data_IF_394686188836
#
_entry.id   IF_394686188836
#
_cell.length_a   1.000
_cell.length_b   1.000
_cell.length_c   1.000
_cell.angle_alpha   90.00
_cell.angle_beta   90.00
_cell.angle_gamma   90.00
#
_symmetry.space_group_name_H-M   'P 1'
#
loop_
_entity.id
_entity.type
_entity.pdbx_description
1 polymer ?
#
# COMPACT_ATOMS: atom_id res chain seq x y z
N UNK A 1 7.38 -12.33 13.19
CA UNK A 1 7.82 -13.70 12.03
C UNK A 1 9.44 -13.96 12.77
N UNK A 2 9.08 -15.62 13.02
CA UNK A 2 10.07 -16.39 14.11
C UNK A 2 10.93 -17.36 13.14
N UNK A 3 11.44 -16.99 11.86
CA UNK A 3 12.48 -17.68 11.19
C UNK A 3 13.29 -19.09 11.56
N UNK A 4 13.77 -18.90 13.20
CA UNK A 4 14.28 -19.87 13.18
C UNK A 4 14.12 -20.72 13.92
N UNK A 5 12.51 -21.48 13.50
CA UNK A 5 12.29 -22.51 13.34
C UNK A 5 11.83 -23.81 12.16
N UNK A 6 12.26 -23.29 11.06
CA UNK A 6 13.04 -23.73 9.87
C UNK A 6 13.92 -24.78 10.30
N UNK A 7 14.89 -23.81 10.81
CA UNK A 7 16.22 -25.05 11.26
C UNK A 7 15.90 -26.13 12.30
N UNK A 8 14.66 -26.65 12.59
CA UNK A 8 14.15 -27.52 13.41
C UNK A 8 13.78 -28.53 12.08
N UNK A 9 13.51 -28.52 10.91
CA UNK A 9 13.41 -29.43 9.71
C UNK A 9 14.60 -30.08 9.65
N UNK A 10 15.71 -29.80 9.79
CA UNK A 10 16.70 -30.15 9.64
C UNK A 10 17.19 -31.15 10.27
N UNK A 11 17.09 -31.37 12.01
CA UNK A 11 17.44 -32.62 12.56
C UNK A 11 16.46 -33.55 12.53
N UNK A 12 15.28 -33.28 12.01
CA UNK A 12 14.37 -33.94 11.71
C UNK A 12 14.46 -35.04 10.56
N UNK A 13 14.68 -34.35 9.41
CA UNK A 13 15.38 -35.11 8.14
C UNK A 13 16.11 -35.83 8.55
N UNK A 14 17.33 -35.61 8.83
CA UNK A 14 18.16 -35.98 9.40
C UNK A 14 17.97 -37.37 10.22
N UNK A 15 17.19 -37.32 11.23
CA UNK A 15 16.56 -38.26 12.30
C UNK A 15 15.63 -39.35 11.46
N UNK A 16 15.68 -39.05 10.74
CA UNK A 16 14.17 -39.61 9.91
C UNK A 16 15.31 -40.48 8.53
N UNK A 17 16.04 -39.90 7.88
CA UNK A 17 17.39 -40.70 7.07
C UNK A 17 18.30 -41.74 8.00
N UNK A 18 18.24 -41.70 9.29
CA UNK A 18 19.31 -42.22 9.92
C UNK A 18 18.31 -43.60 10.49
N UNK A 19 16.76 -43.35 10.70
CA UNK A 19 16.22 -44.41 11.16
C UNK A 19 16.35 -45.54 9.64
N UNK A 20 15.53 -44.67 8.48
CA UNK A 20 15.59 -45.40 7.28
C UNK A 20 16.87 -45.96 6.83
N UNK A 21 18.51 -45.65 7.14
CA UNK A 21 19.36 -46.25 6.77
C UNK A 21 19.31 -47.24 8.00
N UNK A 22 18.68 -47.42 9.36
CA UNK A 22 18.70 -48.46 10.59
C UNK A 22 17.99 -49.57 9.55
N UNK A 23 16.88 -49.28 9.02
CA UNK A 23 15.97 -50.09 8.73
C UNK A 23 16.20 -51.04 7.27
N UNK A 24 17.45 -50.53 6.57
CA UNK A 24 17.86 -51.29 5.46
C UNK A 24 19.11 -52.11 6.31
N UNK A 25 19.53 -51.84 7.46
CA UNK A 25 20.84 -52.21 7.71
C UNK A 25 20.45 -53.80 9.15
N UNK A 26 19.02 -53.61 9.22
CA UNK A 26 18.04 -55.14 9.78
C UNK A 26 18.55 -55.95 8.86
N UNK A 27 18.90 -56.16 8.10
CA UNK A 27 18.99 -57.20 7.06
C UNK A 27 20.69 -58.05 7.25
N UNK A 28 21.04 -58.01 8.21
CA UNK A 28 22.07 -58.33 8.57
C UNK A 28 22.47 -59.55 9.62
N UNK A 29 20.97 -60.12 9.51
CA UNK A 29 20.66 -61.50 10.45
C UNK A 29 20.46 -62.59 9.29
N UNK A 30 20.61 -62.26 8.35
CA UNK A 30 20.49 -63.27 7.00
C UNK A 30 21.99 -64.23 6.80
N UNK A 31 22.44 -63.99 7.50
CA UNK A 31 24.42 -64.38 7.25
C UNK A 31 24.50 -65.60 8.36
N UNK A 32 23.49 -66.02 9.44
CA UNK A 32 23.82 -67.49 10.32
C UNK A 32 23.05 -67.96 10.37
N UNK A 33 21.82 -68.11 10.34
CA UNK A 33 20.78 -68.81 9.49
C UNK A 33 20.63 -69.57 8.31
N UNK A 34 20.53 -71.06 8.64
CA UNK A 34 20.16 -71.80 6.97
C UNK A 34 18.95 -71.58 6.45
N UNK A 35 18.80 -71.77 5.07
CA UNK A 35 17.57 -71.16 4.46
C UNK A 35 16.24 -71.68 4.61
N UNK A 36 16.63 -73.61 4.73
CA UNK A 36 15.63 -74.37 5.00
C UNK A 36 14.18 -73.77 6.18
N UNK A 37 14.32 -73.40 6.86
CA UNK A 37 13.71 -73.67 8.28
C UNK A 37 13.40 -72.43 8.56
N UNK A 38 13.12 -71.08 7.45
CA UNK A 38 13.00 -69.99 8.05
C UNK A 38 11.51 -69.34 7.30
N UNK A 39 11.13 -70.25 6.63
CA UNK A 39 9.75 -70.25 5.98
C UNK A 39 8.17 -70.36 6.62
N UNK A 40 8.75 -71.34 7.63
CA UNK A 40 7.51 -71.90 8.90
C UNK A 40 7.60 -71.38 9.60
N UNK A 41 8.30 -70.66 10.45
CA UNK A 41 8.28 -69.98 12.03
C UNK A 41 8.18 -68.42 11.85
N UNK A 42 7.72 -67.86 10.67
CA UNK A 42 8.01 -66.28 10.20
C UNK A 42 6.43 -65.89 10.26
N UNK A 43 5.33 -66.05 11.01
CA UNK A 43 4.14 -65.38 10.67
C UNK A 43 4.25 -63.92 9.46
N UNK A 44 4.21 -64.05 8.26
CA UNK A 44 4.06 -63.02 6.88
C UNK A 44 3.59 -62.13 6.99
N UNK A 45 3.20 -61.54 8.34
CA UNK A 45 2.77 -60.51 8.88
C UNK A 45 2.79 -59.23 10.14
N UNK A 46 4.34 -59.56 10.39
CA UNK A 46 4.81 -58.71 11.51
C UNK A 46 5.83 -57.60 10.53
N UNK A 47 6.00 -57.41 9.58
CA UNK A 47 6.42 -56.26 8.95
C UNK A 47 5.68 -55.41 8.00
N UNK A 48 4.56 -55.65 7.55
CA UNK A 48 3.77 -55.01 6.80
C UNK A 48 3.09 -53.95 7.11
N UNK A 49 2.73 -53.99 8.61
CA UNK A 49 1.62 -53.06 8.99
C UNK A 49 1.86 -51.70 10.18
N UNK A 50 3.47 -51.92 10.36
CA UNK A 50 4.27 -50.84 11.15
C UNK A 50 4.54 -49.83 10.65
N UNK A 51 4.77 -49.81 9.23
CA UNK A 51 4.76 -48.09 8.93
C UNK A 51 3.86 -47.41 8.57
N UNK A 52 2.78 -47.17 8.86
CA UNK A 52 1.61 -46.47 9.11
C UNK A 52 1.69 -45.61 10.12
N UNK A 53 1.52 -45.98 11.29
CA UNK A 53 1.58 -44.57 12.39
C UNK A 53 3.13 -43.64 12.37
N UNK A 54 3.81 -44.24 11.75
CA UNK A 54 5.10 -43.82 11.53
C UNK A 54 5.09 -42.69 10.39
N UNK A 55 4.48 -42.54 8.98
CA UNK A 55 3.85 -41.69 8.58
C UNK A 55 3.17 -40.63 9.50
N UNK A 56 1.70 -41.16 9.89
CA UNK A 56 0.96 -40.30 10.10
C UNK A 56 1.51 -39.54 10.83
N UNK A 57 2.67 -39.95 12.06
CA UNK A 57 3.28 -39.01 13.18
C UNK A 57 4.30 -38.16 12.24
N UNK A 58 4.74 -38.27 11.27
CA UNK A 58 5.34 -37.33 10.20
C UNK A 58 4.65 -36.68 9.09
N UNK A 59 3.53 -36.56 8.90
CA UNK A 59 2.73 -35.87 8.21
C UNK A 59 2.16 -34.61 9.33
N UNK A 60 1.85 -35.10 10.75
CA UNK A 60 1.54 -34.47 11.88
C UNK A 60 2.25 -33.33 12.36
N UNK A 61 3.93 -33.98 12.44
CA UNK A 61 4.88 -33.16 12.94
C UNK A 61 5.18 -32.35 11.83
N UNK A 62 5.36 -32.53 10.58
CA UNK A 62 5.99 -31.45 9.29
C UNK A 62 4.36 -30.40 9.33
N UNK A 63 2.98 -30.66 9.53
CA UNK A 63 2.16 -30.37 9.82
C UNK A 63 1.87 -28.51 10.81
N UNK A 64 2.92 -29.17 12.14
CA UNK A 64 2.47 -28.58 12.96
C UNK A 64 3.84 -27.79 12.80
N UNK A 65 5.17 -28.23 12.11
CA UNK A 65 6.29 -26.78 12.13
C UNK A 65 5.33 -25.44 10.64
N UNK A 66 4.51 -26.12 9.53
CA UNK A 66 3.96 -25.09 8.54
C UNK A 66 3.45 -24.14 9.44
N UNK A 67 2.83 -24.48 10.41
CA UNK A 67 1.12 -23.96 11.60
C UNK A 67 2.41 -22.98 12.59
N UNK A 68 3.09 -23.47 13.13
CA UNK A 68 4.30 -22.36 13.95
C UNK A 68 5.00 -21.67 12.83
N UNK A 69 5.79 -21.92 12.19
CA UNK A 69 6.00 -20.89 11.12
C UNK A 69 5.02 -19.40 10.79
N UNK A 70 3.77 -19.99 11.02
CA UNK A 70 3.09 -18.90 10.70
C UNK A 70 2.97 -17.97 9.48
N UNK A 71 2.83 -18.74 8.25
CA UNK A 71 2.89 -17.94 7.31
C UNK A 71 1.77 -16.51 7.14
N UNK A 72 2.05 -15.88 7.84
CA UNK A 72 1.10 -14.37 7.69
C UNK A 72 1.64 -13.90 6.58
N UNK A 73 -0.22 -13.82 5.72
CA UNK A 73 0.05 -12.54 4.74
C UNK A 73 0.41 -11.21 5.09
N UNK A 74 1.35 -10.40 5.10
CA UNK A 74 1.15 -8.91 5.40
C UNK A 74 0.75 -8.55 3.92
N UNK A 75 -0.52 -8.07 4.54
CA UNK A 75 -0.75 -7.23 3.45
C UNK A 75 0.08 -5.96 4.02
N UNK A 76 0.70 -5.46 2.86
CA UNK A 76 1.29 -4.17 3.42
C UNK A 76 0.41 -3.21 3.02
N UNK A 77 -0.30 -2.19 3.93
CA UNK A 77 -0.88 -1.25 4.08
C UNK A 77 -0.68 -0.48 2.63
N UNK A 78 -1.05 -0.69 1.62
CA UNK A 78 -1.30 0.04 0.46
C UNK A 78 -1.82 1.37 0.96
N UNK A 79 -1.06 2.67 1.22
CA UNK A 79 -1.40 3.30 1.82
C UNK A 79 -2.50 4.03 0.78
N UNK A 80 -3.94 4.52 0.74
CA UNK A 80 -4.88 4.81 -0.18
C UNK A 80 -4.35 5.71 -0.04
N UNK A 81 -3.65 6.61 -0.72
CA UNK A 81 -3.64 8.02 -1.39
C UNK A 81 -4.54 8.38 -1.96
N UNK A 82 -5.63 8.81 -0.93
CA UNK A 82 -6.55 9.57 -1.78
C UNK A 82 -5.79 10.58 -2.04
N UNK A 83 -5.78 10.17 -3.91
CA UNK A 83 -5.61 11.01 -4.73
C UNK A 83 -6.11 12.72 -5.08
N UNK A 84 -6.12 13.22 -3.54
CA UNK A 84 -7.25 14.18 -3.47
C UNK A 84 -6.19 15.21 -5.13
N UNK A 85 -7.33 15.40 -5.61
CA UNK A 85 -7.44 16.28 -6.79
C UNK A 85 -6.94 17.73 -6.38
N UNK A 86 -6.01 18.37 -7.27
CA UNK A 86 -5.61 19.46 -7.17
C UNK A 86 -5.45 20.63 -8.06
N UNK A 87 -5.76 21.57 -7.50
CA UNK A 87 -5.87 22.83 -9.02
C UNK A 87 -5.52 23.90 -8.17
N UNK A 88 -5.25 24.89 -9.05
CA UNK A 88 -4.66 26.39 -8.42
C UNK A 88 -5.79 27.10 -9.80
N UNK A 89 -6.73 28.36 -8.70
CA UNK A 89 -6.87 29.53 -9.31
C UNK A 89 -6.32 30.17 -9.53
N UNK A 90 -6.30 31.40 -10.99
CA UNK A 90 -5.79 32.51 -11.22
C UNK A 90 -6.60 33.19 -11.22
N UNK A 91 -6.45 34.57 -10.67
CA UNK A 91 -7.35 35.31 -10.75
C UNK A 91 -6.93 36.82 -11.33
N UNK A 92 -7.35 37.53 -12.25
CA UNK A 92 -7.00 38.37 -12.70
C UNK A 92 -7.47 39.32 -11.88
N UNK A 93 -6.80 40.47 -11.51
CA UNK A 93 -6.70 41.71 -10.47
C UNK A 93 -6.19 42.88 -11.43
N UNK A 94 -5.97 42.86 -12.82
CA UNK A 94 -6.04 44.09 -13.57
C UNK A 94 -7.17 45.12 -13.67
N UNK A 95 -6.98 46.62 -13.59
CA UNK A 95 -8.25 47.23 -13.64
C UNK A 95 -9.72 47.07 -14.37
N UNK A 96 -9.12 46.00 -15.59
CA UNK A 96 -10.15 46.08 -16.82
C UNK A 96 -11.32 45.16 -16.07
N UNK A 97 -11.21 44.39 -14.63
CA UNK A 97 -11.86 44.00 -13.82
C UNK A 97 -13.31 44.55 -13.17
N UNK A 98 -12.43 45.54 -13.38
CA UNK A 98 -14.27 46.88 -12.62
C UNK A 98 -15.15 46.85 -13.84
N UNK A 99 -14.61 46.38 -14.90
CA UNK A 99 -16.14 46.58 -16.08
C UNK A 99 -17.04 45.92 -15.63
N UNK A 100 -18.18 46.58 -15.94
CA UNK A 100 -19.58 46.35 -15.74
C UNK A 100 -20.22 45.57 -16.79
N UNK A 101 -19.40 45.31 -17.81
CA UNK A 101 -20.82 44.47 -19.35
C UNK A 101 -21.08 43.22 -18.70
N UNK A 102 -20.84 42.70 -17.57
CA UNK A 102 -21.04 41.90 -16.34
C UNK A 102 -21.43 41.96 -15.58
N UNK A 103 -22.82 42.35 -15.02
CA UNK A 103 -23.51 42.98 -14.04
C UNK A 103 -23.32 42.12 -12.48
N UNK A 104 -22.79 42.60 -11.54
CA UNK A 104 -22.29 44.30 -11.53
C UNK A 104 -21.18 44.19 -11.89
N UNK A 105 -20.16 43.65 -11.62
CA UNK A 105 -18.75 44.05 -12.29
C UNK A 105 -17.96 42.53 -12.58
N UNK A 106 -17.17 42.72 -13.36
CA UNK A 106 -16.41 41.25 -14.01
C UNK A 106 -15.63 40.61 -12.13
N UNK A 107 -15.22 41.42 -11.84
CA UNK A 107 -14.35 41.09 -10.40
C UNK A 107 -15.25 40.34 -9.45
N UNK A 108 -16.34 41.09 -9.24
CA UNK A 108 -17.44 40.41 -8.58
C UNK A 108 -18.14 39.04 -9.24
N UNK A 109 -18.14 39.12 -10.34
CA UNK A 109 -18.41 37.64 -10.82
C UNK A 109 -17.57 36.77 -10.99
N UNK A 110 -16.23 37.04 -10.84
CA UNK A 110 -15.09 35.81 -10.53
C UNK A 110 -14.95 35.22 -9.39
N UNK A 111 -15.49 36.45 -8.25
CA UNK A 111 -15.53 35.76 -6.53
C UNK A 111 -17.22 35.18 -6.79
N UNK A 112 -17.49 35.51 -7.11
CA UNK A 112 -19.16 34.19 -6.93
C UNK A 112 -18.63 33.30 -7.69
N UNK A 113 -18.31 33.10 -8.56
CA UNK A 113 -17.58 32.05 -9.49
C UNK A 113 -16.99 31.11 -8.79
N UNK A 114 -15.60 31.54 -8.07
CA UNK A 114 -14.44 31.26 -7.19
C UNK A 114 -15.61 30.27 -6.38
N UNK A 115 -16.61 31.07 -5.31
CA UNK A 115 -17.11 30.85 -4.54
C UNK A 115 -18.31 29.05 -4.88
N UNK A 116 -18.74 29.36 -5.76
CA UNK A 116 -19.55 28.59 -6.87
C UNK A 116 -19.04 27.17 -6.96
N UNK A 117 -17.38 27.69 -7.32
CA UNK A 117 -16.43 26.14 -7.40
C UNK A 117 -16.04 25.87 -6.27
N UNK A 118 -15.50 26.22 -5.00
CA UNK A 118 -15.35 26.07 -4.05
C UNK A 118 -16.52 24.82 -3.21
N UNK A 119 -17.60 25.40 -3.17
CA UNK A 119 -18.68 24.73 -2.83
C UNK A 119 -19.06 23.45 -3.17
N UNK A 120 -18.26 23.01 -4.42
CA UNK A 120 -18.45 21.31 -5.40
C UNK A 120 -17.69 20.64 -4.86
N UNK A 121 -16.44 21.17 -4.39
CA UNK A 121 -15.21 20.74 -4.13
C UNK A 121 -15.16 20.08 -3.38
N UNK A 122 -15.58 19.03 -3.35
CA UNK A 122 -15.48 17.98 -1.35
C UNK A 122 -13.98 17.15 -1.90
N UNK A 123 -13.20 16.86 -0.93
CA UNK A 123 -11.28 16.33 -1.11
C UNK A 123 -10.85 16.37 -1.88
N UNK A 124 -10.46 17.97 -2.08
CA UNK A 124 -9.76 18.37 -2.83
C UNK A 124 -9.02 19.67 -2.54
N UNK A 125 -7.59 19.69 -3.42
CA UNK A 125 -6.85 20.80 -2.61
C UNK A 125 -6.70 22.05 -3.66
N UNK A 126 -7.21 23.03 -3.12
CA UNK A 126 -7.21 24.27 -4.29
C UNK A 126 -6.14 25.17 -3.64
N UNK A 127 -4.89 25.78 -4.66
CA UNK A 127 -4.84 27.21 -4.08
C UNK A 127 -5.10 28.24 -5.25
N UNK A 128 -4.83 29.18 -4.83
CA UNK A 128 -5.12 30.85 -5.21
C UNK A 128 -4.28 31.70 -5.44
N UNK A 129 -3.88 32.27 -6.95
CA UNK A 129 -2.73 33.07 -7.28
C UNK A 129 -3.99 34.44 -7.89
N UNK A 130 -3.04 35.41 -7.65
CA UNK A 130 -3.85 36.54 -7.94
C UNK A 130 -2.87 37.11 -8.90
N UNK A 131 -3.11 38.13 -10.10
CA UNK A 131 -2.33 38.69 -10.49
C UNK A 131 -2.78 39.81 -11.58
N UNK A 132 -2.00 40.78 -12.00
CA UNK A 132 -2.00 42.02 -12.52
C UNK A 132 -1.24 42.43 -13.82
N UNK A 133 -0.28 43.41 -13.41
CA UNK A 133 0.99 43.62 -13.98
C UNK A 133 2.44 42.61 -13.36
N UNK A 134 2.13 41.76 -12.02
CA UNK A 134 2.75 40.94 -11.50
C UNK A 134 2.24 39.78 -11.01
N UNK A 135 2.42 38.41 -10.11
CA UNK A 135 1.41 38.00 -10.14
C UNK A 135 2.33 37.66 -8.10
N UNK A 136 1.52 36.95 -7.31
CA UNK A 136 1.26 36.70 -5.99
C UNK A 136 0.63 35.41 -5.86
N UNK A 137 1.31 34.16 -4.84
CA UNK A 137 0.61 33.54 -4.36
C UNK A 137 -0.36 34.50 -3.42
N UNK A 138 -1.54 34.08 -3.33
CA UNK A 138 -2.70 34.48 -2.28
C UNK A 138 -2.63 33.14 -1.30
N UNK A 139 -2.95 31.95 -1.29
CA UNK A 139 -3.02 30.79 -0.55
C UNK A 139 -2.19 29.91 -1.62
N UNK A 140 -1.24 29.05 -1.15
CA UNK A 140 -0.74 27.60 -1.67
C UNK A 140 -1.85 26.52 -1.76
N UNK A 141 -1.79 24.97 -2.02
CA UNK A 141 -2.61 24.61 -2.18
C UNK A 141 -3.09 24.12 -0.74
N UNK A 142 -4.19 23.73 -0.40
CA UNK A 142 -4.77 23.60 1.09
C UNK A 142 -6.07 23.08 0.97
N UNK A 143 -6.73 22.30 1.66
CA UNK A 143 -7.90 21.91 1.78
C UNK A 143 -8.74 22.84 3.15
N UNK A 144 -8.44 23.64 3.26
CA UNK A 144 -9.27 24.71 3.73
C UNK A 144 -9.71 25.78 3.15
N UNK A 145 -10.69 25.34 2.56
CA UNK A 145 -11.64 26.44 1.57
C UNK A 145 -12.49 27.11 1.83
N UNK A 146 -12.48 27.02 3.71
CA UNK A 146 -13.67 28.38 3.90
C UNK A 146 -12.37 29.27 4.50
N UNK A 147 -10.95 29.36 4.34
CA UNK A 147 -10.22 30.55 4.14
C UNK A 147 -9.75 30.96 2.86
N UNK A 148 -10.04 30.16 2.26
CA UNK A 148 -9.76 30.91 0.74
C UNK A 148 -11.03 31.67 0.18
N UNK A 149 -12.31 31.42 0.88
CA UNK A 149 -13.68 32.09 0.56
C UNK A 149 -13.64 33.40 1.40
N UNK A 150 -13.10 33.17 2.20
CA UNK A 150 -12.49 34.88 3.04
C UNK A 150 -11.85 35.36 2.82
N UNK A 151 -10.96 35.26 2.31
CA UNK A 151 -9.84 36.03 1.52
C UNK A 151 -10.32 36.75 -0.17
N UNK A 152 -11.10 35.71 -1.08
CA UNK A 152 -11.15 35.99 -2.32
C UNK A 152 -12.36 37.54 -2.76
N UNK A 153 -13.07 37.96 -1.13
CA UNK A 153 -13.78 39.24 -1.59
C UNK A 153 -13.08 40.10 -0.91
N UNK A 154 -11.86 39.83 -0.43
CA UNK A 154 -10.87 41.35 0.15
C UNK A 154 -9.94 41.33 -1.63
N UNK A 155 -9.86 40.88 -2.49
CA UNK A 155 -8.56 41.04 -3.38
C UNK A 155 -8.96 41.45 -4.60
N UNK A 156 -9.11 43.23 -4.47
CA UNK A 156 -9.36 44.00 -5.80
C UNK A 156 -7.87 44.20 -5.95
N UNK A 157 -8.27 44.79 -7.27
CA UNK A 157 -7.13 45.45 -8.48
C UNK A 157 -6.17 47.06 -7.79
N UNK A 158 -6.77 47.20 -6.44
CA UNK A 158 -5.86 48.02 -5.76
C UNK A 158 -4.72 47.95 -4.72
N UNK A 159 -5.26 46.66 -4.80
CA UNK A 159 -4.24 45.54 -3.52
C UNK A 159 -2.84 45.24 -4.26
N UNK A 160 -2.70 45.31 -5.71
CA UNK A 160 -1.64 44.95 -6.71
C UNK A 160 -0.84 45.71 -6.75
N UNK A 161 0.48 45.96 -6.32
CA UNK A 161 1.77 47.07 -6.62
C UNK A 161 2.05 47.17 -8.53
N UNK A 162 1.68 46.34 -8.91
CA UNK A 162 1.89 47.07 -10.56
C UNK A 162 0.58 46.55 -11.18
N UNK A 163 0.33 47.61 -11.95
CA UNK A 163 -0.84 47.74 -12.78
C UNK A 163 -0.38 46.50 -14.26
N UNK A 164 -1.76 45.89 -14.93
CA UNK A 164 -1.34 45.59 -15.90
C UNK A 164 -2.10 44.14 -16.11
N UNK A 165 -1.16 43.47 -16.98
CA UNK A 165 -2.52 42.02 -16.82
C UNK A 165 -1.47 40.98 -17.68
N UNK A 166 -0.55 40.33 -16.98
CA UNK A 166 0.52 39.39 -16.84
C UNK A 166 0.05 37.89 -16.73
N UNK A 167 -0.53 37.05 -17.32
CA UNK A 167 -1.31 35.61 -17.17
C UNK A 167 -0.03 34.94 -17.29
N UNK A 168 1.37 35.06 -17.58
CA UNK A 168 2.55 34.24 -17.83
C UNK A 168 3.07 34.38 -16.85
N UNK A 169 3.21 35.32 -15.36
CA UNK A 169 3.57 35.98 -14.31
C UNK A 169 3.04 34.75 -13.46
N UNK A 170 1.85 34.61 -13.71
CA UNK A 170 0.84 33.57 -12.56
C UNK A 170 0.76 32.02 -13.47
N UNK A 171 1.23 31.93 -14.13
CA UNK A 171 1.39 30.57 -14.43
C UNK A 171 2.85 30.29 -13.99
N UNK A 172 3.51 31.19 -14.08
CA UNK A 172 4.83 30.74 -13.37
C UNK A 172 5.07 30.42 -11.76
N UNK A 173 4.49 30.83 -11.26
CA UNK A 173 4.04 30.63 -9.85
C UNK A 173 2.63 29.26 -9.54
N UNK A 174 2.03 28.92 -10.81
CA UNK A 174 1.09 27.48 -10.57
C UNK A 174 1.60 26.30 -10.47
N UNK A 175 3.10 26.23 -11.45
CA UNK A 175 3.76 25.10 -11.69
C UNK A 175 4.62 23.94 -10.70
#
# INVERSE_FOLDING_TARGET
>A
MRPEWLWLLLPTAVGIGLLLIKTTRSNQWSDVIAPDLLDHLLPNNAQSRQRGPWLWLGLAWLSGIIAASGPSWQQTPVPVSQQKSAYVIVLDLSYSMYAEDLSPSRLVRATQKIRDLLALQQDTQVGLIAYAGDAHVVTPLTDDLATIENLVPALVPSIMPVPGSSPEAAFALAR
#
